data_IF_316240306982
#
_entry.id   IF_316240306982
#
_cell.length_a   1.000
_cell.length_b   1.000
_cell.length_c   1.000
_cell.angle_alpha   90.00
_cell.angle_beta   90.00
_cell.angle_gamma   90.00
#
_symmetry.space_group_name_H-M   'P 1'
#
loop_
_entity.id
_entity.type
_entity.pdbx_description
1 polymer ?
#
# COMPACT_ATOMS: atom_id res chain seq x y z
N UNK A 1 12.45 24.35 27.70
CA UNK A 1 13.44 23.82 26.53
C UNK A 1 12.17 23.75 25.07
N UNK A 2 11.80 24.74 24.29
CA UNK A 2 10.22 24.05 23.31
C UNK A 2 11.16 23.48 22.55
N UNK A 3 11.01 22.63 21.97
CA UNK A 3 11.67 21.52 20.86
C UNK A 3 11.06 21.42 19.47
N UNK A 4 9.47 21.96 19.23
CA UNK A 4 9.11 22.05 18.32
C UNK A 4 8.13 23.27 17.73
N UNK A 5 9.17 23.92 16.66
CA UNK A 5 8.14 24.59 15.81
C UNK A 5 7.04 24.57 14.98
N UNK A 6 5.75 24.97 14.83
CA UNK A 6 4.99 24.57 13.79
C UNK A 6 5.47 24.97 12.84
N UNK A 7 5.11 23.95 11.67
CA UNK A 7 5.48 23.94 10.37
C UNK A 7 4.99 24.78 9.63
N UNK A 8 5.89 25.64 8.64
CA UNK A 8 5.26 27.07 8.41
C UNK A 8 4.28 26.25 7.39
N UNK A 9 3.58 27.74 6.63
CA UNK A 9 2.39 27.75 6.18
C UNK A 9 3.03 28.13 4.65
N UNK A 10 3.15 26.97 3.70
CA UNK A 10 3.92 27.20 2.33
C UNK A 10 3.16 28.26 1.34
N UNK A 11 4.34 29.12 1.08
CA UNK A 11 3.74 29.96 -0.14
C UNK A 11 2.78 29.53 -1.32
N UNK A 12 2.17 29.86 -2.01
CA UNK A 12 1.03 29.10 -3.36
C UNK A 12 2.00 29.02 -4.45
N UNK A 13 3.28 29.43 -4.65
CA UNK A 13 4.46 28.56 -5.47
C UNK A 13 4.83 27.18 -5.15
N UNK A 14 5.21 27.25 -3.61
CA UNK A 14 5.31 25.89 -3.13
C UNK A 14 4.08 24.73 -3.10
N UNK A 15 2.60 25.30 -3.26
CA UNK A 15 1.50 24.53 -3.61
C UNK A 15 1.19 24.14 -5.05
N UNK A 16 1.89 25.22 -5.92
CA UNK A 16 1.53 24.81 -7.61
C UNK A 16 2.78 23.55 -8.02
N UNK A 17 4.04 23.36 -7.14
CA UNK A 17 5.09 22.89 -7.07
C UNK A 17 4.97 21.03 -6.53
N UNK A 18 4.14 21.00 -5.74
CA UNK A 18 3.28 20.05 -4.80
C UNK A 18 2.77 19.52 -5.61
N UNK A 19 1.50 20.36 -6.67
CA UNK A 19 0.61 19.38 -7.32
C UNK A 19 1.19 19.08 -8.67
N UNK A 20 1.78 19.62 -9.59
CA UNK A 20 2.98 19.36 -10.34
C UNK A 20 3.68 17.90 -10.04
N UNK A 21 4.50 17.76 -9.18
CA UNK A 21 4.93 16.52 -8.73
C UNK A 21 3.82 15.63 -8.45
N UNK A 22 3.09 15.74 -7.32
CA UNK A 22 1.99 14.73 -7.39
C UNK A 22 1.08 14.22 -8.86
N UNK A 23 1.06 15.35 -9.58
CA UNK A 23 0.74 14.38 -11.05
C UNK A 23 1.86 14.00 -11.84
N UNK A 24 3.00 14.24 -11.78
CA UNK A 24 4.03 13.33 -12.27
C UNK A 24 3.89 12.04 -11.71
N UNK A 25 4.00 12.00 -10.27
CA UNK A 25 4.39 10.69 -9.38
C UNK A 25 2.76 9.98 -9.67
N UNK A 26 1.84 10.67 -9.85
CA UNK A 26 -0.03 9.44 -10.64
C UNK A 26 0.24 9.17 -11.73
N UNK A 27 0.95 10.07 -12.84
CA UNK A 27 1.51 9.73 -14.34
C UNK A 27 2.83 8.19 -14.54
N UNK A 28 3.95 8.34 -13.59
CA UNK A 28 4.61 7.78 -13.09
C UNK A 28 4.15 5.89 -12.67
N UNK A 29 2.99 6.49 -11.23
CA UNK A 29 2.09 4.84 -11.34
C UNK A 29 1.35 4.39 -12.27
N UNK A 30 0.63 5.08 -13.14
CA UNK A 30 0.18 4.93 -14.30
C UNK A 30 0.75 4.14 -15.18
N UNK A 31 2.11 4.60 -15.46
CA UNK A 31 2.91 3.91 -16.48
C UNK A 31 3.96 2.44 -15.88
N UNK A 32 3.80 2.39 -14.93
CA UNK A 32 4.21 1.43 -14.21
C UNK A 32 3.19 -0.23 -14.21
N UNK A 33 1.99 0.77 -13.99
CA UNK A 33 0.75 -0.02 -14.30
C UNK A 33 0.80 -0.57 -15.27
N UNK A 34 1.20 -0.31 -16.55
CA UNK A 34 0.66 -0.88 -17.97
C UNK A 34 2.23 -1.90 -18.38
N UNK A 35 2.58 -2.36 -17.87
CA UNK A 35 3.66 -3.70 -17.86
C UNK A 35 2.78 -4.95 -17.40
N UNK A 36 1.73 -4.65 -17.05
CA UNK A 36 1.38 -5.93 -16.32
C UNK A 36 -0.19 -6.42 -17.25
N UNK A 37 -0.13 -7.26 -17.69
CA UNK A 37 -1.85 -7.98 -18.09
C UNK A 37 -2.49 -8.21 -16.64
N UNK A 38 -2.70 -7.43 -15.92
CA UNK A 38 -3.71 -7.32 -14.85
C UNK A 38 -4.73 -8.10 -15.77
N UNK A 39 -5.36 -9.65 -15.23
CA UNK A 39 -6.71 -10.09 -15.40
C UNK A 39 -7.43 -8.77 -14.96
N UNK A 40 -7.67 -7.86 -16.16
CA UNK A 40 -8.62 -6.56 -16.54
C UNK A 40 -10.10 -6.75 -15.91
N UNK A 41 -10.51 -8.06 -15.05
CA UNK A 41 -11.88 -7.79 -14.77
C UNK A 41 -12.41 -9.21 -13.79
N UNK A 42 -11.08 -9.13 -12.89
CA UNK A 42 -11.08 -10.87 -11.26
C UNK A 42 -11.84 -9.63 -10.83
N UNK A 43 -13.23 -10.01 -10.48
CA UNK A 43 -13.01 -10.26 -9.10
C UNK A 43 -12.48 -10.27 -8.25
N UNK A 44 -12.51 -10.40 -6.52
CA UNK A 44 -11.66 -10.33 -5.86
C UNK A 44 -11.84 -11.73 -5.11
N UNK A 45 -11.70 -12.66 -5.25
CA UNK A 45 -12.08 -14.04 -5.12
C UNK A 45 -11.32 -14.43 -3.47
N UNK A 46 -10.38 -13.98 -3.48
CA UNK A 46 -9.85 -14.08 -1.98
C UNK A 46 -8.07 -13.12 -2.10
N UNK A 47 -7.72 -13.15 -0.52
CA UNK A 47 -6.39 -12.23 -0.12
C UNK A 47 -5.40 -13.50 0.03
N UNK A 48 -4.56 -13.52 -0.10
CA UNK A 48 -3.09 -14.14 0.03
C UNK A 48 -1.71 -12.98 0.61
N UNK A 49 -1.79 -13.56 2.08
CA UNK A 49 -0.49 -12.66 2.79
C UNK A 49 0.75 -13.24 2.34
N UNK A 50 1.56 -13.29 2.20
CA UNK A 50 3.23 -13.65 2.02
C UNK A 50 3.03 -13.77 3.50
N UNK A 51 3.99 -14.79 4.53
CA UNK A 51 4.76 -14.77 5.42
C UNK A 51 5.08 -13.34 5.67
N UNK A 52 5.91 -12.43 5.40
CA UNK A 52 6.66 -11.23 5.38
C UNK A 52 5.50 -10.20 5.42
N UNK A 53 4.79 -10.47 4.65
CA UNK A 53 3.39 -9.16 4.62
C UNK A 53 3.15 -9.54 6.08
N UNK A 54 2.14 -10.35 6.32
CA UNK A 54 1.53 -10.71 7.86
C UNK A 54 2.40 -10.06 8.53
N UNK A 55 3.59 -10.39 8.50
CA UNK A 55 4.60 -10.52 10.17
C UNK A 55 4.80 -8.70 9.90
N UNK A 56 5.33 -8.31 8.78
CA UNK A 56 4.96 -6.86 9.12
C UNK A 56 3.68 -6.10 9.62
N UNK A 57 2.60 -6.52 9.19
CA UNK A 57 1.47 -5.75 9.89
C UNK A 57 1.56 -6.47 11.77
N UNK A 58 1.67 -7.44 11.48
CA UNK A 58 1.75 -7.81 13.17
C UNK A 58 2.69 -7.25 14.11
N UNK A 59 3.71 -6.50 13.03
CA UNK A 59 4.80 -6.10 14.09
C UNK A 59 4.43 -4.70 14.01
N UNK A 60 3.98 -4.15 13.21
CA UNK A 60 3.36 -2.95 13.23
C UNK A 60 2.51 -2.56 14.43
N UNK A 61 1.42 -3.51 14.49
CA UNK A 61 0.05 -3.69 15.43
C UNK A 61 0.28 -3.47 16.48
N UNK A 62 1.22 -4.52 16.91
CA UNK A 62 2.24 -4.93 18.59
C UNK A 62 2.72 -3.58 18.96
N UNK A 63 3.15 -3.07 18.09
CA UNK A 63 4.34 -2.06 18.88
C UNK A 63 3.43 -0.59 18.89
N UNK A 64 2.04 -0.12 18.08
CA UNK A 64 1.60 0.62 18.41
C UNK A 64 -0.23 0.50 19.33
N UNK A 65 0.03 -0.47 19.55
CA UNK A 65 -1.10 -0.79 20.76
C UNK A 65 -0.96 0.13 21.87
N UNK A 66 -2.35 0.42 22.50
CA UNK A 66 -3.81 0.40 21.67
C UNK A 66 -4.07 1.53 20.67
N UNK A 67 -2.98 2.26 20.25
CA UNK A 67 -3.25 3.77 19.08
C UNK A 67 -3.72 2.39 17.42
N UNK A 68 -4.69 3.59 16.82
CA UNK A 68 -4.53 3.23 15.61
C UNK A 68 -3.10 3.45 14.82
N UNK A 69 -3.28 2.57 13.93
CA UNK A 69 -2.47 2.39 13.20
C UNK A 69 -2.73 1.49 11.33
N UNK A 70 -1.65 1.85 10.57
CA UNK A 70 -1.96 0.96 9.09
C UNK A 70 -0.58 1.30 8.61
N UNK A 71 -1.21 0.93 7.09
CA UNK A 71 0.00 0.91 6.21
C UNK A 71 -1.01 0.19 4.70
N UNK A 72 0.17 0.37 3.39
CA UNK A 72 -0.44 -0.23 1.99
C UNK A 72 0.20 -1.57 1.95
N UNK A 73 -1.23 -2.04 1.14
CA UNK A 73 -0.54 -3.66 0.88
C UNK A 73 -0.35 -3.41 -1.22
N UNK A 74 1.22 -4.32 -1.39
CA UNK A 74 1.46 -4.54 -2.51
C UNK A 74 2.06 -5.66 -2.66
N UNK A 75 1.88 -6.27 -4.05
CA UNK A 75 1.71 -7.12 -4.45
C UNK A 75 1.28 -7.23 -6.21
N UNK A 76 0.36 -8.79 -6.25
CA UNK A 76 0.10 -8.94 -7.86
C UNK A 76 -1.24 -9.27 -7.80
N UNK A 77 -1.97 -9.67 -8.62
CA UNK A 77 -3.63 -10.36 -9.02
C UNK A 77 -3.59 -11.27 -10.14
N UNK A 78 -3.43 -12.41 -10.15
CA UNK A 78 -4.02 -13.36 -10.47
C UNK A 78 -4.82 -14.62 -10.56
N UNK A 79 -5.98 -14.74 -11.94
CA UNK A 79 -7.05 -15.37 -11.50
C UNK A 79 -8.11 -15.06 -10.35
N UNK A 80 -8.07 -14.05 -10.05
CA UNK A 80 -8.85 -13.14 -9.17
C UNK A 80 -8.22 -13.32 -7.61
N UNK A 81 -7.27 -13.83 -7.60
CA UNK A 81 -6.78 -13.85 -6.11
C UNK A 81 -5.50 -12.65 -6.28
N UNK A 82 -5.72 -12.18 -5.31
CA UNK A 82 -4.91 -11.02 -5.37
C UNK A 82 -3.74 -11.36 -3.77
N UNK A 83 -2.46 -11.06 -4.46
CA UNK A 83 -1.31 -11.79 -3.37
C UNK A 83 -0.56 -10.83 -3.33
N UNK A 84 -0.53 -10.30 -1.70
CA UNK A 84 0.22 -9.42 -1.20
C UNK A 84 1.40 -9.76 -0.88
N UNK A 85 2.80 -9.74 -1.72
CA UNK A 85 3.67 -9.83 -1.41
C UNK A 85 4.62 -8.62 -0.05
N UNK A 86 4.26 -7.88 0.07
CA UNK A 86 4.72 -6.75 0.95
C UNK A 86 3.65 -5.99 1.57
N UNK A 87 3.56 -5.65 2.70
CA UNK A 87 2.83 -4.73 3.44
C UNK A 87 4.00 -3.36 4.72
N UNK A 88 3.70 -2.75 3.92
CA UNK A 88 4.60 -1.24 4.53
C UNK A 88 3.90 -0.75 5.95
N UNK A 89 4.59 -0.36 6.59
CA UNK A 89 4.23 0.35 7.82
C UNK A 89 4.16 2.02 7.85
N UNK A 90 3.55 2.48 8.55
CA UNK A 90 2.75 4.14 8.24
C UNK A 90 3.87 4.92 7.72
N UNK A 91 4.92 5.18 7.96
CA UNK A 91 6.10 5.74 7.96
C UNK A 91 6.19 6.71 9.51
N UNK A 92 7.31 7.33 8.93
CA UNK A 92 7.75 7.94 10.34
C UNK A 92 7.19 8.91 10.21
N UNK A 93 6.82 9.94 9.89
CA UNK A 93 5.62 10.95 10.09
C UNK A 93 4.32 10.84 9.85
N UNK A 94 4.01 10.00 10.55
CA UNK A 94 2.43 9.49 10.96
C UNK A 94 1.58 9.92 12.33
N UNK A 95 0.68 10.31 12.08
CA UNK A 95 0.07 10.50 13.05
C UNK A 95 -0.73 9.42 13.50
N UNK A 96 -0.85 9.11 15.10
CA UNK A 96 -1.45 7.82 15.99
C UNK A 96 -2.56 8.37 16.74
N UNK A 97 -3.54 8.60 16.66
CA UNK A 97 -4.10 8.25 18.15
C UNK A 97 -5.11 6.83 18.50
N UNK A 98 -5.71 7.04 19.43
CA UNK A 98 -6.91 6.05 19.36
C UNK A 98 -8.19 5.57 18.52
N UNK A 99 -8.11 6.78 17.63
CA UNK A 99 -9.60 6.94 17.11
C UNK A 99 -9.33 7.60 15.51
N UNK A 100 -8.05 7.42 15.21
CA UNK A 100 -7.34 8.19 14.14
C UNK A 100 -5.96 8.14 13.38
N UNK A 101 -5.65 8.04 12.49
CA UNK A 101 -4.05 7.60 11.97
C UNK A 101 -4.25 8.40 10.51
N UNK A 102 -2.83 9.18 10.38
CA UNK A 102 -2.20 9.83 9.26
C UNK A 102 -1.39 8.99 8.47
N UNK A 103 -1.14 8.60 7.42
CA UNK A 103 0.54 8.19 6.79
C UNK A 103 0.83 8.78 6.26
N UNK A 104 1.93 8.56 6.38
CA UNK A 104 3.58 9.24 5.28
C UNK A 104 2.82 9.23 3.91
N UNK A 105 2.61 10.35 3.23
CA UNK A 105 2.39 9.79 2.02
C UNK A 105 3.76 10.06 1.51
N UNK A 106 4.82 10.61 2.13
CA UNK A 106 6.25 10.60 1.51
C UNK A 106 6.85 9.44 1.68
N UNK A 107 7.07 8.60 2.46
CA UNK A 107 7.32 7.72 3.32
C UNK A 107 6.91 6.08 1.69
N UNK A 108 5.33 6.61 1.37
CA UNK A 108 4.81 5.58 0.49
C UNK A 108 5.30 5.87 -0.87
N UNK A 109 5.31 6.79 -1.05
CA UNK A 109 6.01 7.34 -2.57
C UNK A 109 6.97 7.16 -2.87
N UNK A 110 7.90 6.41 -1.85
CA UNK A 110 9.60 6.47 -1.65
C UNK A 110 9.19 5.16 -1.79
N UNK A 111 9.03 4.53 -0.65
CA UNK A 111 9.25 3.13 -0.54
C UNK A 111 8.34 2.08 -1.92
N UNK A 112 7.64 2.44 -2.14
CA UNK A 112 6.87 1.67 -3.26
C UNK A 112 7.65 1.19 -4.52
N UNK A 113 8.43 2.52 -5.03
CA UNK A 113 9.51 1.70 -6.02
C UNK A 113 10.52 1.15 -5.71
N UNK A 114 11.06 1.62 -4.55
CA UNK A 114 12.35 0.17 -3.89
C UNK A 114 11.46 -0.85 -3.54
N UNK A 115 10.70 -1.34 -3.15
CA UNK A 115 9.65 -2.49 -3.06
C UNK A 115 9.94 -2.67 -3.95
N UNK A 116 9.33 -2.44 -4.92
CA UNK A 116 8.65 -2.89 -6.77
C UNK A 116 9.83 -3.82 -7.01
N UNK A 117 11.27 -2.98 -7.19
CA UNK A 117 12.07 -3.68 -8.14
C UNK A 117 12.82 -4.32 -7.41
N UNK A 118 12.57 -5.05 -6.34
CA UNK A 118 12.98 -5.95 -5.31
C UNK A 118 12.59 -7.51 -6.01
N UNK A 119 11.31 -7.77 -7.02
CA UNK A 119 11.01 -8.54 -7.14
C UNK A 119 10.55 -8.59 -9.11
N UNK A 120 10.92 -9.67 -8.97
CA UNK A 120 10.82 -9.96 -10.95
C UNK A 120 10.05 -9.20 -11.50
N UNK A 121 8.99 -9.62 -11.07
CA UNK A 121 7.56 -9.23 -11.53
C UNK A 121 6.92 -7.56 -11.45
N UNK A 122 8.03 -6.87 -10.46
CA UNK A 122 7.18 -5.73 -9.65
C UNK A 122 6.22 -6.16 -8.81
N UNK A 123 6.13 -4.53 -8.40
CA UNK A 123 4.64 -4.64 -7.28
C UNK A 123 3.51 -4.11 -7.72
N UNK A 124 2.31 -3.82 -7.78
CA UNK A 124 1.50 -3.65 -7.85
C UNK A 124 0.81 -2.59 -6.39
N UNK A 125 -0.02 -1.69 -6.31
CA UNK A 125 -0.70 -1.17 -5.15
C UNK A 125 -1.64 -2.09 -5.25
N UNK A 126 -2.34 -2.63 -4.32
CA UNK A 126 -3.63 -3.38 -3.97
C UNK A 126 -4.47 -2.83 -3.05
N UNK A 127 -4.11 -2.04 -1.91
CA UNK A 127 -4.87 -1.08 -1.32
C UNK A 127 -4.46 -1.03 -0.11
N UNK A 128 -4.78 -1.35 1.37
CA UNK A 128 -4.64 -0.81 2.62
C UNK A 128 -5.35 -1.70 3.98
N UNK A 129 -4.36 -1.49 4.39
CA UNK A 129 -4.86 -2.06 6.24
C UNK A 129 -4.69 -1.07 7.19
N UNK A 130 -5.64 -1.58 8.34
CA UNK A 130 -4.98 -0.86 9.24
C UNK A 130 -5.32 -1.48 10.70
N UNK A 131 -5.31 -0.85 11.89
CA UNK A 131 -5.85 -1.71 13.23
C UNK A 131 -6.64 -0.69 13.86
N UNK A 132 -7.96 -1.33 14.09
CA UNK A 132 -9.14 -0.53 14.93
C UNK A 132 -8.78 -1.09 16.60
N UNK A 133 -8.89 -0.52 17.44
CA UNK A 133 -9.11 -0.55 18.65
C UNK A 133 -10.07 -1.59 19.42
N UNK A 134 -10.16 -2.37 20.28
CA UNK A 134 -11.16 -3.48 20.47
C UNK A 134 -11.40 -4.25 19.49
N UNK A 135 -12.53 -4.66 19.14
CA UNK A 135 -12.92 -5.40 18.28
C UNK A 135 -13.92 -4.71 17.12
N UNK A 136 -13.88 -3.66 16.82
CA UNK A 136 -14.62 -2.77 15.74
C UNK A 136 -14.12 -3.57 13.99
N UNK A 137 -15.57 -3.60 13.54
CA UNK A 137 -14.95 -4.16 12.25
C UNK A 137 -15.88 -3.56 10.99
N UNK A 138 -16.10 -2.44 11.66
CA UNK A 138 -16.67 -1.35 10.64
C UNK A 138 -15.96 -0.18 10.59
N UNK A 139 -15.85 0.08 9.23
CA UNK A 139 -14.97 1.41 8.63
C UNK A 139 -15.68 2.49 9.25
N UNK A 140 -14.84 3.97 9.69
CA UNK A 140 -15.55 4.69 9.49
C UNK A 140 -15.98 5.55 8.17
N UNK A 141 -16.43 6.96 8.67
CA UNK A 141 -16.42 7.64 6.88
C UNK A 141 -15.13 8.14 6.91
N UNK A 142 -14.01 8.12 7.60
CA UNK A 142 -12.72 8.33 7.01
C UNK A 142 -12.26 7.42 6.19
N UNK A 143 -11.98 6.04 7.03
CA UNK A 143 -11.96 4.83 6.22
C UNK A 143 -12.37 4.99 4.45
N UNK A 144 -13.30 4.91 5.01
CA UNK A 144 -14.31 4.50 3.89
C UNK A 144 -14.52 6.10 2.51
N UNK A 145 -13.87 6.94 2.55
CA UNK A 145 -12.90 7.96 1.62
C UNK A 145 -12.02 7.86 1.32
N UNK A 146 -11.21 6.93 2.43
CA UNK A 146 -9.88 6.59 1.72
C UNK A 146 -9.95 5.29 1.15
N UNK A 147 -10.45 4.46 1.45
CA UNK A 147 -10.50 3.10 0.95
C UNK A 147 -11.47 3.19 -1.07
N UNK A 148 -12.20 4.01 -1.00
CA UNK A 148 -12.81 4.82 -2.34
C UNK A 148 -11.71 5.53 -3.24
N UNK A 149 -10.62 6.19 -2.34
CA UNK A 149 -10.05 7.01 -2.89
C UNK A 149 -8.62 5.68 -3.72
N UNK A 150 -8.61 5.03 -2.84
CA UNK A 150 -7.30 3.81 -3.59
C UNK A 150 -8.11 2.67 -4.67
N UNK A 151 -9.22 2.57 -4.06
CA UNK A 151 -10.28 2.09 -5.29
C UNK A 151 -10.08 2.57 -6.86
N UNK A 152 -10.32 3.59 -6.54
CA UNK A 152 -10.12 4.55 -7.51
C UNK A 152 -8.74 4.80 -8.47
N UNK A 153 -7.55 5.01 -8.07
CA UNK A 153 -6.78 4.99 -8.22
C UNK A 153 -5.95 3.70 -8.73
N UNK A 154 -6.46 2.37 -8.11
CA UNK A 154 -6.02 1.32 -8.58
C UNK A 154 -7.19 0.63 -10.17
N UNK A 155 -8.06 1.58 -9.77
CA UNK A 155 -8.74 0.79 -11.12
C UNK A 155 -9.69 -0.18 -11.26
N UNK A 156 -9.22 -1.51 -10.14
CA UNK A 156 -9.66 -2.87 -10.20
C UNK A 156 -10.94 -2.77 -9.27
N UNK A 157 -11.07 -1.58 -8.20
CA UNK A 157 -11.14 -2.12 -6.54
C UNK A 157 -10.08 -1.64 -6.09
N UNK A 158 -10.14 -2.13 -4.30
CA UNK A 158 -9.09 -2.25 -3.63
C UNK A 158 -9.88 -3.32 -2.44
N UNK A 159 -8.43 -4.14 -1.73
CA UNK A 159 -8.45 -4.33 -0.81
C UNK A 159 -8.48 -3.21 0.69
N UNK A 160 -9.00 -3.98 1.66
CA UNK A 160 -8.93 -3.17 2.79
C UNK A 160 -9.03 -3.75 3.73
N UNK A 161 -7.87 -4.15 4.89
CA UNK A 161 -8.18 -4.98 5.91
C UNK A 161 -8.35 -4.32 7.04
N UNK A 162 -9.29 -4.78 8.29
CA UNK A 162 -9.20 -4.72 9.51
C UNK A 162 -8.17 -5.57 10.69
N UNK A 163 -7.54 -5.20 11.38
CA UNK A 163 -6.75 -5.79 12.09
C UNK A 163 -7.14 -5.32 13.88
N UNK A 164 -7.66 -6.33 14.28
CA UNK A 164 -8.27 -6.07 15.70
C UNK A 164 -7.75 -7.50 16.57
N UNK A 165 -6.92 -7.04 17.47
CA UNK A 165 -6.23 -7.82 18.44
C UNK A 165 -7.29 -7.97 20.13
N UNK A 166 -8.12 -7.50 19.95
CA UNK A 166 -9.23 -7.68 20.90
C UNK A 166 -10.54 -9.13 20.43
N UNK A 167 -10.81 -9.95 21.00
CA UNK A 167 -9.81 -10.82 22.21
C UNK A 167 -8.88 -11.68 22.14
N UNK A 168 -8.52 -11.71 20.70
CA UNK A 168 -6.98 -12.47 19.66
C UNK A 168 -6.94 -11.70 18.27
N UNK A 169 -5.90 -11.67 18.15
CA UNK A 169 -5.58 -10.96 16.78
C UNK A 169 -6.35 -11.63 15.46
N UNK A 170 -7.61 -10.50 14.58
CA UNK A 170 -8.43 -11.29 13.74
C UNK A 170 -7.61 -10.03 12.22
N UNK A 171 -8.03 -10.78 11.46
CA UNK A 171 -7.75 -10.38 10.30
C UNK A 171 -9.15 -10.40 9.50
N UNK A 172 -9.83 -8.96 9.44
CA UNK A 172 -10.61 -8.80 8.19
C UNK A 172 -10.70 -7.59 6.91
N UNK A 173 -10.74 -9.00 6.16
CA UNK A 173 -10.47 -8.39 4.75
C UNK A 173 -11.58 -8.07 3.90
N UNK A 174 -11.77 -6.86 3.45
CA UNK A 174 -12.79 -5.91 2.49
C UNK A 174 -12.10 -6.20 1.25
N UNK A 175 -13.34 -6.33 0.15
CA UNK A 175 -13.00 -6.01 -0.96
C UNK A 175 -13.90 -4.92 -1.54
N UNK A 176 -13.09 -3.50 -1.82
CA UNK A 176 -14.32 -2.28 -2.53
C UNK A 176 -14.37 -2.76 -3.91
N UNK A 177 -15.28 -3.09 -4.56
CA UNK A 177 -15.62 -2.91 -6.18
C UNK A 177 -15.41 -1.50 -6.63
N UNK A 178 -15.24 -2.02 -8.34
CA UNK A 178 -15.21 -0.16 -8.54
C UNK A 178 -16.88 0.40 -8.56
N UNK A 179 -17.98 -0.46 -8.28
CA UNK A 179 -19.02 -0.01 -8.34
C UNK A 179 -19.52 0.40 -7.16
N UNK A 180 -18.14 0.66 -5.97
CA UNK A 180 -18.27 1.08 -4.62
C UNK A 180 -18.62 0.16 -3.88
N UNK A 181 -19.52 -1.17 -4.02
CA UNK A 181 -19.85 -2.12 -2.93
C UNK A 181 -18.66 -3.00 -2.07
N UNK A 182 -18.61 -3.05 -0.77
CA UNK A 182 -18.15 -4.24 -0.32
C UNK A 182 -18.73 -5.18 -0.16
N UNK A 183 -17.72 -6.12 0.01
CA UNK A 183 -17.81 -7.38 0.34
C UNK A 183 -16.37 -8.05 1.38
N UNK A 184 -16.87 -9.32 2.40
CA UNK A 184 -15.84 -9.46 3.32
C UNK A 184 -15.27 -10.45 2.03
N UNK A 185 -13.81 -10.54 1.94
CA UNK A 185 -13.19 -11.66 1.09
C UNK A 185 -12.22 -12.97 2.04
N UNK A 186 -12.14 -14.16 2.11
CA UNK A 186 -11.50 -14.75 2.53
C UNK A 186 -9.76 -14.68 2.76
N UNK A 187 -9.10 -14.69 3.50
CA UNK A 187 -7.77 -14.27 3.76
C UNK A 187 -7.08 -15.74 4.17
N UNK A 188 -5.60 -15.91 3.36
CA UNK A 188 -4.72 -17.15 3.39
C UNK A 188 -3.71 -16.11 4.01
N UNK A 189 -2.21 -17.00 4.32
CA UNK A 189 -1.44 -16.53 5.23
C UNK A 189 -0.41 -17.99 4.75
N UNK A 190 0.60 -17.41 4.07
CA UNK A 190 1.59 -18.10 4.07
C UNK A 190 2.07 -18.08 2.18
N UNK A 191 3.33 -18.14 2.24
CA UNK A 191 4.52 -17.98 0.74
C UNK A 191 4.00 -19.23 0.11
N UNK A 192 3.42 -21.07 0.87
CA UNK A 192 3.02 -21.64 0.41
C UNK A 192 2.08 -21.47 -0.93
N UNK A 193 0.97 -21.04 -0.50
CA UNK A 193 -0.10 -20.01 -1.54
C UNK A 193 0.43 -19.80 -2.75
N UNK A 194 1.48 -18.77 -2.78
CA UNK A 194 2.56 -17.87 -4.06
C UNK A 194 3.07 -19.13 -5.01
N UNK A 195 2.86 -20.59 -4.62
CA UNK A 195 3.59 -21.59 -5.64
C UNK A 195 3.44 -21.19 -6.62
N UNK A 196 3.78 -21.40 -7.81
CA UNK A 196 3.83 -21.15 -9.49
C UNK A 196 3.29 -20.04 -9.80
N UNK A 197 3.39 -19.06 -8.97
CA UNK A 197 3.03 -17.72 -9.32
C UNK A 197 4.56 -16.66 -9.66
N UNK A 198 5.15 -17.17 -9.51
CA UNK A 198 6.65 -16.22 -9.44
C UNK A 198 6.17 -14.66 -8.31
N UNK A 199 5.65 -14.95 -7.54
CA UNK A 199 5.35 -13.20 -6.79
C UNK A 199 5.96 -13.10 -6.39
N UNK A 200 7.05 -14.12 -5.31
CA UNK A 200 7.82 -13.99 -4.53
C UNK A 200 9.22 -13.88 -4.74
N UNK A 201 9.23 -13.92 -6.30
CA UNK A 201 10.59 -14.10 -7.04
C UNK A 201 11.42 -12.84 -6.77
N UNK A 202 12.92 -12.69 -6.18
CA UNK A 202 13.34 -12.12 -6.24
C UNK A 202 14.27 -11.25 -7.84
N UNK A 203 14.25 -10.22 -8.01
CA UNK A 203 15.34 -9.66 -9.06
C UNK A 203 16.46 -10.30 -8.83
N UNK A 204 17.19 -10.08 -9.41
CA UNK A 204 19.08 -10.47 -9.49
C UNK A 204 19.82 -9.15 -9.77
N UNK A 205 20.86 -9.15 -9.03
CA UNK A 205 22.15 -7.45 -9.29
C UNK A 205 22.41 -7.26 -10.88
N UNK A 206 21.97 -8.11 -11.61
CA UNK A 206 22.54 -8.71 -13.08
C UNK A 206 20.92 -7.70 -13.65
N UNK A 207 20.33 -7.88 -13.20
CA UNK A 207 18.98 -7.75 -14.37
C UNK A 207 18.60 -6.23 -13.69
N UNK A 208 19.18 -5.47 -12.02
CA UNK A 208 19.15 -4.59 -12.13
C UNK A 208 20.44 -3.47 -12.67
N UNK A 209 21.58 -3.86 -12.73
CA UNK A 209 22.38 -3.37 -13.70
C UNK A 209 21.93 -2.77 -15.26
N UNK A 210 21.30 -4.37 -15.76
CA UNK A 210 20.83 -4.02 -16.88
C UNK A 210 19.78 -2.79 -17.55
N UNK A 211 19.10 -2.72 -15.89
CA UNK A 211 18.02 -1.42 -16.11
C UNK A 211 18.22 -0.45 -15.14
N UNK A 212 19.77 -0.27 -15.08
CA UNK A 212 20.66 1.05 -14.53
C UNK A 212 20.02 2.39 -14.62
N UNK A 213 19.95 2.84 -16.16
CA UNK A 213 19.71 3.68 -16.80
C UNK A 213 18.33 4.14 -16.97
N UNK A 214 17.51 3.54 -17.05
CA UNK A 214 16.05 3.32 -16.45
C UNK A 214 15.80 3.80 -15.22
N UNK A 215 15.83 2.98 -14.01
CA UNK A 215 15.98 3.16 -12.87
C UNK A 215 16.32 4.68 -12.36
N UNK A 216 17.48 5.35 -13.07
CA UNK A 216 17.68 6.63 -12.45
C UNK A 216 17.01 7.61 -13.26
N UNK A 217 16.43 7.02 -14.71
CA UNK A 217 15.67 8.38 -15.30
C UNK A 217 14.33 8.36 -14.59
N UNK A 218 13.95 7.38 -13.75
CA UNK A 218 12.66 7.70 -12.72
C UNK A 218 13.33 8.19 -11.26
N UNK A 219 13.86 8.20 -11.70
CA UNK A 219 14.33 8.56 -9.64
C UNK A 219 15.11 10.03 -10.00
N UNK A 220 15.54 10.49 -10.95
CA UNK A 220 16.32 11.77 -11.45
C UNK A 220 15.40 12.90 -12.18
N UNK A 221 14.48 13.49 -11.88
CA UNK A 221 14.35 14.79 -12.77
C UNK A 221 15.62 15.74 -12.75
N UNK A 222 15.93 15.87 -14.23
CA UNK A 222 17.11 16.80 -14.51
C UNK A 222 16.46 18.15 -14.10
N UNK A 223 15.94 18.68 -13.89
CA UNK A 223 15.04 19.78 -14.29
C UNK A 223 15.39 20.13 -12.58
N UNK A 224 15.64 19.70 -11.43
CA UNK A 224 15.75 19.45 -10.21
C UNK A 224 16.70 19.32 -9.16
N UNK A 225 18.10 18.99 -10.21
CA UNK A 225 19.22 18.93 -9.66
C UNK A 225 20.23 20.69 -9.67
#
# INVERSE_FOLDING_TARGET
>A
MKLFSTPPVLSGKKNKKRKKLLKAQRKALKRADHSFESDKAADCRGVVLSNRAYLSVLSEVYSRDPLETGGIFFGNVKNGVWYVAEASDPGVYTLHTHAHHEMDNNYHNHIYPVLSRLYQHGLCLLGLWHRHPGSLDTFSSDDDRTNHSFAEVIGNGAVSMLVNLDPTARLTCYYLSKNGEYRTVPVMVGDKYFAGTGFLELTTPEALLKNKDRLQAEIFDPEEA
#
